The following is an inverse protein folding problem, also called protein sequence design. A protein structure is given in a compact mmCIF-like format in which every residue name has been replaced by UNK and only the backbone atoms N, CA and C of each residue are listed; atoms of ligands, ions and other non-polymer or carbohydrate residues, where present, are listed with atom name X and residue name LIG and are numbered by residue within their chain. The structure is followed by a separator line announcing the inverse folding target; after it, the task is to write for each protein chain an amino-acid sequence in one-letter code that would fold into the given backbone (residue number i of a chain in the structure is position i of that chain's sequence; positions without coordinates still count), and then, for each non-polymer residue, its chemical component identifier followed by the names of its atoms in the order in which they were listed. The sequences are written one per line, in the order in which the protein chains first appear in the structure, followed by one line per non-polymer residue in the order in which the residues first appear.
data_IF_627346821661
#
_entry.id   IF_627346821661
#
_cell.length_a   1.000
_cell.length_b   1.000
_cell.length_c   1.000
_cell.angle_alpha   90.00
_cell.angle_beta   90.00
_cell.angle_gamma   90.00
#
_symmetry.space_group_name_H-M   'P 1'
#
loop_
_entity.id
_entity.type
_entity.pdbx_description
1 polymer ?
#
# COMPACT_ATOMS: atom_id res chain seq x y z
N UNK A 1 -2.45 -30.03 -52.23
CA UNK A 1 -2.40 -29.75 -50.93
C UNK A 1 -3.43 -29.06 -50.47
N UNK A 2 -4.38 -28.93 -49.76
CA UNK A 2 -4.86 -27.95 -49.26
C UNK A 2 -4.50 -28.16 -47.50
N UNK A 3 -4.22 -26.69 -47.39
CA UNK A 3 -3.94 -25.90 -46.32
C UNK A 3 -5.60 -26.16 -45.54
N UNK A 4 -5.56 -26.37 -44.09
CA UNK A 4 -6.51 -25.72 -42.89
C UNK A 4 -6.50 -26.16 -41.59
N UNK A 5 -6.51 -25.34 -40.80
CA UNK A 5 -6.95 -25.57 -39.31
C UNK A 5 -6.19 -26.35 -38.38
N UNK A 6 -4.94 -26.08 -37.85
CA UNK A 6 -4.65 -26.18 -35.97
C UNK A 6 -5.83 -25.01 -35.23
N UNK A 7 -6.19 -25.37 -34.90
CA UNK A 7 -7.16 -24.77 -34.05
C UNK A 7 -6.81 -24.22 -32.37
N UNK A 8 -5.86 -22.96 -32.46
CA UNK A 8 -5.55 -22.81 -31.27
C UNK A 8 -6.17 -22.57 -30.19
N UNK A 9 -5.90 -23.69 -29.26
CA UNK A 9 -6.50 -23.75 -28.43
C UNK A 9 -6.03 -22.82 -27.05
N UNK A 10 -6.26 -21.32 -27.26
CA UNK A 10 -5.44 -20.52 -25.90
C UNK A 10 -6.45 -20.95 -24.82
N UNK A 11 -5.64 -21.33 -23.68
CA UNK A 11 -6.08 -21.98 -22.34
C UNK A 11 -6.01 -20.55 -21.76
N UNK A 12 -6.87 -19.59 -21.37
CA UNK A 12 -7.01 -18.40 -20.52
C UNK A 12 -6.33 -19.49 -19.04
N UNK A 13 -5.12 -18.91 -18.80
CA UNK A 13 -4.29 -19.31 -17.20
C UNK A 13 -4.88 -18.20 -16.53
N UNK A 14 -6.18 -17.74 -15.58
CA UNK A 14 -6.13 -16.83 -14.86
C UNK A 14 -5.73 -17.22 -14.01
N UNK A 15 -3.72 -16.62 -13.79
CA UNK A 15 -3.50 -16.72 -12.87
C UNK A 15 -4.03 -16.67 -11.27
N UNK A 16 -4.86 -17.53 -10.97
CA UNK A 16 -4.74 -17.98 -9.30
C UNK A 16 -3.62 -17.83 -8.57
N UNK A 17 -3.77 -16.35 -8.32
CA UNK A 17 -2.73 -16.34 -7.19
C UNK A 17 -3.59 -16.70 -5.87
N UNK A 18 -2.37 -17.33 -5.04
CA UNK A 18 -3.07 -18.31 -3.44
C UNK A 18 -4.15 -16.66 -2.93
N UNK A 19 -5.53 -16.53 -2.84
CA UNK A 19 -5.99 -15.70 -2.07
C UNK A 19 -6.01 -16.27 -0.45
N UNK A 20 -5.58 -15.59 0.33
CA UNK A 20 -5.67 -15.93 1.73
C UNK A 20 -7.42 -15.94 2.39
N UNK A 21 -7.89 -17.06 2.81
CA UNK A 21 -8.71 -17.33 3.17
C UNK A 21 -8.71 -18.00 4.19
N UNK A 22 -9.27 -16.95 4.96
CA UNK A 22 -9.20 -16.73 6.39
C UNK A 22 -8.00 -17.14 7.63
N UNK A 23 -8.11 -17.20 8.57
CA UNK A 23 -6.98 -17.16 9.49
C UNK A 23 -5.82 -18.04 9.17
N UNK A 24 -4.75 -17.74 9.34
CA UNK A 24 -3.27 -19.04 8.65
C UNK A 24 -3.39 -20.12 9.63
N UNK A 25 -3.58 -21.14 8.72
CA UNK A 25 -3.92 -22.63 9.17
C UNK A 25 -2.64 -23.16 10.27
N UNK A 26 -3.39 -23.50 11.67
CA UNK A 26 -2.89 -24.56 12.73
C UNK A 26 -2.03 -25.01 12.62
N UNK A 27 -1.90 -25.76 11.09
CA UNK A 27 -1.16 -27.06 10.72
C UNK A 27 0.26 -26.75 10.87
N UNK A 28 0.67 -26.08 10.60
CA UNK A 28 2.25 -25.43 11.00
C UNK A 28 2.31 -23.85 11.90
N UNK A 29 1.84 -23.64 13.36
CA UNK A 29 2.06 -22.77 14.20
C UNK A 29 3.25 -21.40 13.72
N UNK A 30 4.20 -22.47 13.72
CA UNK A 30 5.40 -21.69 13.50
C UNK A 30 5.66 -20.88 12.08
N UNK A 31 5.56 -21.63 11.05
CA UNK A 31 5.38 -20.72 9.58
C UNK A 31 4.42 -20.15 9.58
N UNK A 32 3.01 -19.98 10.41
CA UNK A 32 1.63 -19.08 10.50
C UNK A 32 2.05 -17.88 11.30
N UNK A 33 2.62 -18.26 12.04
CA UNK A 33 3.73 -16.66 13.38
C UNK A 33 4.53 -15.73 12.23
N UNK A 34 5.62 -16.99 11.83
CA UNK A 34 6.72 -15.98 10.78
C UNK A 34 6.29 -15.30 9.64
N UNK A 35 4.80 -16.05 9.05
CA UNK A 35 4.39 -15.20 8.26
C UNK A 35 3.67 -13.61 8.40
N UNK A 36 2.81 -13.72 10.04
CA UNK A 36 2.17 -12.80 10.62
C UNK A 36 3.34 -11.67 10.83
N UNK A 37 3.82 -12.30 11.55
CA UNK A 37 5.48 -11.57 11.70
C UNK A 37 6.07 -10.52 10.63
N UNK A 38 6.43 -11.24 9.48
CA UNK A 38 6.87 -10.82 8.78
C UNK A 38 5.72 -9.61 7.69
N UNK A 39 4.57 -9.84 7.88
CA UNK A 39 3.33 -9.05 7.41
C UNK A 39 2.88 -8.01 7.86
N UNK A 40 3.47 -7.91 9.71
CA UNK A 40 3.21 -6.73 10.24
C UNK A 40 4.42 -5.89 10.20
N UNK A 41 5.98 -6.81 9.88
CA UNK A 41 6.67 -5.77 9.69
C UNK A 41 6.28 -5.38 8.10
N UNK A 42 6.48 -5.62 7.36
CA UNK A 42 6.03 -4.74 6.13
C UNK A 42 5.01 -3.84 6.06
N UNK A 43 4.10 -3.55 7.04
CA UNK A 43 2.90 -2.86 6.98
C UNK A 43 3.73 -1.55 7.83
N UNK A 44 4.23 -1.70 9.38
CA UNK A 44 4.90 -0.88 9.87
C UNK A 44 5.86 -0.47 9.05
N UNK A 45 6.56 -0.74 8.11
CA UNK A 45 7.38 -0.08 6.84
C UNK A 45 7.03 0.48 6.01
N UNK A 46 5.97 0.47 5.68
CA UNK A 46 5.14 1.26 4.43
C UNK A 46 4.56 2.43 5.35
N UNK A 47 4.04 2.40 6.39
CA UNK A 47 3.27 3.21 7.37
C UNK A 47 4.28 4.86 8.39
N UNK A 48 5.28 3.90 8.41
CA UNK A 48 6.47 4.63 8.96
C UNK A 48 7.03 5.40 7.32
N UNK A 49 6.95 5.31 6.68
CA UNK A 49 7.39 5.74 5.22
C UNK A 49 6.14 7.07 4.68
N UNK A 50 5.49 6.36 4.92
CA UNK A 50 4.22 7.37 4.69
C UNK A 50 3.89 8.17 5.62
N UNK A 51 4.22 8.11 7.07
CA UNK A 51 4.00 9.04 8.53
C UNK A 51 5.13 10.36 7.76
N UNK A 52 5.89 10.31 6.74
CA UNK A 52 7.24 11.27 6.68
C UNK A 52 6.46 11.96 5.27
N UNK A 53 5.89 11.77 4.60
CA UNK A 53 5.33 12.30 3.44
C UNK A 53 5.10 13.80 3.46
N UNK A 54 5.17 14.45 4.73
CA UNK A 54 4.63 15.63 4.99
C UNK A 54 5.78 16.41 4.85
N UNK A 55 7.17 15.98 5.11
CA UNK A 55 8.06 16.56 4.50
C UNK A 55 8.57 17.08 3.43
N UNK A 56 7.75 16.33 2.41
CA UNK A 56 8.04 16.65 1.03
C UNK A 56 7.65 18.16 1.07
N UNK A 57 6.69 18.94 2.20
CA UNK A 57 5.85 19.91 1.81
C UNK A 57 6.88 21.32 2.00
N UNK A 58 8.46 20.62 2.99
CA UNK A 58 9.25 21.91 3.34
C UNK A 58 9.93 22.42 1.95
N UNK A 59 9.80 21.48 0.83
CA UNK A 59 10.97 22.04 -0.37
C UNK A 59 9.45 21.83 -1.40
N UNK A 60 8.53 21.71 -1.88
CA UNK A 60 7.71 21.55 -2.76
C UNK A 60 6.17 22.02 -2.13
N UNK A 61 5.27 22.44 -3.40
CA UNK A 61 3.81 23.17 -2.92
C UNK A 61 3.25 22.04 -3.94
N UNK A 62 2.14 21.67 -3.26
CA UNK A 62 0.64 21.33 -3.80
C UNK A 62 -0.19 22.35 -3.88
N UNK A 63 -1.24 22.20 -3.95
CA UNK A 63 -2.77 22.96 -3.90
C UNK A 63 -2.99 22.97 -2.53
N UNK A 64 -3.47 24.13 -1.29
CA UNK A 64 -3.84 23.63 -0.30
C UNK A 64 -5.05 22.31 0.14
N UNK A 65 -6.05 21.84 -0.66
CA UNK A 65 -6.55 20.85 -0.61
C UNK A 65 -5.99 19.71 -0.62
N UNK A 66 -5.10 19.71 -1.73
CA UNK A 66 -3.82 18.53 -1.54
C UNK A 66 -2.85 18.38 -0.71
N UNK A 67 -2.49 19.43 0.05
CA UNK A 67 -1.54 19.17 0.94
C UNK A 67 -2.28 19.03 2.11
N UNK A 68 -3.46 19.18 2.43
CA UNK A 68 -4.28 19.12 3.50
C UNK A 68 -4.36 17.68 3.74
N UNK A 69 -5.20 16.93 2.22
CA UNK A 69 -5.31 15.70 2.28
C UNK A 69 -4.06 14.83 2.52
N UNK A 70 -2.71 15.18 2.11
CA UNK A 70 -1.36 14.24 2.07
C UNK A 70 -1.37 14.67 3.87
N UNK A 71 -1.32 15.79 4.56
CA UNK A 71 -1.32 15.91 5.62
C UNK A 71 -2.29 14.65 6.35
N UNK A 72 -3.11 14.73 6.65
CA UNK A 72 -3.99 13.70 7.31
C UNK A 72 -4.00 11.94 7.01
N UNK A 73 -2.83 12.02 5.40
CA UNK A 73 -2.69 10.48 5.18
C UNK A 73 -1.50 10.20 5.93
N UNK A 74 -0.25 11.12 6.37
CA UNK A 74 0.79 10.77 6.89
C UNK A 74 0.51 11.25 8.52
N UNK A 75 -0.41 11.71 9.09
CA UNK A 75 -0.68 11.26 10.34
C UNK A 75 -1.74 10.32 10.43
N UNK A 76 -2.68 9.91 9.29
CA UNK A 76 -3.13 8.68 9.92
C UNK A 76 -1.95 7.51 9.75
N UNK A 77 -1.41 7.84 9.00
CA UNK A 77 0.05 6.57 8.80
C UNK A 77 0.90 6.64 10.35
N UNK A 78 1.29 7.73 10.89
CA UNK A 78 1.29 7.69 12.13
C UNK A 78 1.60 7.10 13.25
N UNK A 79 -0.53 7.69 13.35
CA UNK A 79 -1.31 6.63 14.23
C UNK A 79 -1.26 4.74 13.95
N UNK A 80 -1.09 4.51 12.80
CA UNK A 80 -1.46 3.42 12.57
C UNK A 80 0.28 2.97 12.73
N UNK A 81 1.48 3.50 12.99
CA UNK A 81 2.79 3.19 13.19
C UNK A 81 2.52 2.59 14.53
N UNK A 82 2.01 3.76 15.28
CA UNK A 82 1.80 3.61 16.59
C UNK A 82 0.98 2.64 16.67
N UNK A 83 0.09 1.85 16.13
CA UNK A 83 -0.87 1.31 16.53
C UNK A 83 -0.40 -0.23 16.19
N UNK A 84 0.47 -0.60 15.91
CA UNK A 84 1.55 -1.47 15.33
C UNK A 84 1.94 -1.91 16.72
N UNK A 85 2.06 -0.89 17.03
CA UNK A 85 3.25 -1.48 18.68
C UNK A 85 2.66 -1.81 19.32
N UNK A 86 1.19 -1.45 19.85
CA UNK A 86 0.12 -2.08 20.78
C UNK A 86 -0.28 -3.41 20.30
N UNK A 87 -0.20 -3.50 19.40
CA UNK A 87 -1.12 -4.81 18.64
C UNK A 87 0.22 -5.87 18.32
N UNK A 88 1.54 -5.25 18.61
CA UNK A 88 2.62 -6.41 18.70
C UNK A 88 2.96 -6.84 20.25
N UNK A 89 2.16 -6.53 21.20
CA UNK A 89 1.87 -6.84 22.70
C UNK A 89 0.56 -7.73 23.11
N UNK A 90 -0.14 -7.75 22.06
CA UNK A 90 -1.30 -8.79 22.31
C UNK A 90 -1.26 -9.87 22.30
N UNK A 91 -1.88 -11.18 22.66
CA UNK A 91 -1.33 -12.60 22.49
C UNK A 91 -1.99 -12.90 21.12
N UNK A 92 -1.29 -14.13 20.43
CA UNK A 92 -0.03 -14.56 20.70
C UNK A 92 0.99 -13.26 20.48
N UNK A 93 1.93 -12.63 21.14
CA UNK A 93 2.85 -11.72 20.14
C UNK A 93 3.30 -11.50 19.22
N UNK A 94 3.61 -10.40 18.42
CA UNK A 94 3.63 -10.51 16.71
C UNK A 94 5.56 -9.55 17.28
N UNK A 95 6.23 -10.28 16.04
CA UNK A 95 7.93 -9.58 16.12
C UNK A 95 7.47 -8.51 14.57
N UNK A 96 7.41 -7.29 15.11
CA UNK A 96 7.12 -6.97 13.54
C UNK A 96 8.56 -5.72 12.92
N UNK A 97 9.67 -6.46 13.60
CA UNK A 97 11.19 -5.79 12.87
C UNK A 97 11.51 -6.81 12.58
N UNK A 98 11.54 -7.54 11.18
CA UNK A 98 11.91 -7.91 10.76
C UNK A 98 10.74 -9.01 9.07
N UNK A 99 10.90 -8.35 8.16
CA UNK A 99 9.94 -8.71 6.98
C UNK A 99 10.04 -9.69 6.18
N UNK A 100 11.05 -10.40 6.72
CA UNK A 100 11.67 -11.87 6.04
C UNK A 100 12.07 -12.04 5.00
N UNK A 101 11.95 -10.88 3.65
CA UNK A 101 12.11 -10.34 2.34
C UNK A 101 13.09 -10.95 1.96
N UNK A 102 13.92 -11.36 1.02
CA UNK A 102 15.33 -11.83 0.40
C UNK A 102 15.91 -10.26 0.20
N UNK A 103 16.96 -10.25 0.39
CA UNK A 103 17.63 -8.99 0.33
C UNK A 103 17.97 -8.33 -0.64
N UNK A 104 17.89 -9.22 -1.64
CA UNK A 104 17.96 -8.46 -3.23
C UNK A 104 15.97 -7.59 -3.81
N UNK A 105 15.26 -8.44 -2.71
CA UNK A 105 13.76 -7.90 -3.21
C UNK A 105 13.82 -6.76 -2.38
N UNK A 106 14.40 -6.34 -0.40
CA UNK A 106 14.33 -5.24 -0.02
C UNK A 106 15.32 -3.94 -0.93
N UNK A 107 16.55 -4.62 -1.61
CA UNK A 107 17.22 -3.58 -2.29
C UNK A 107 16.45 -2.90 -3.26
N UNK A 108 15.74 -3.82 -4.68
CA UNK A 108 14.75 -3.39 -5.37
C UNK A 108 13.71 -2.50 -4.75
N UNK A 109 12.78 -2.91 -4.16
CA UNK A 109 11.82 -2.15 -3.22
C UNK A 109 12.79 -0.29 -2.74
N UNK A 110 13.75 -0.79 -2.63
CA UNK A 110 14.46 0.86 -1.89
C UNK A 110 14.92 1.28 -3.37
N UNK A 111 15.46 0.73 -4.40
CA UNK A 111 15.74 1.68 -5.35
C UNK A 111 14.22 2.08 -5.32
N UNK A 112 13.30 1.75 -6.06
CA UNK A 112 12.04 1.67 -6.77
C UNK A 112 11.45 2.90 -5.46
N UNK A 113 11.45 3.09 -4.70
CA UNK A 113 11.37 4.04 -3.48
C UNK A 113 12.16 5.54 -3.75
N UNK A 114 13.53 5.16 -4.23
CA UNK A 114 14.35 6.42 -3.81
C UNK A 114 14.26 6.94 -5.76
N UNK A 115 13.91 6.37 -6.69
CA UNK A 115 13.52 6.32 -7.93
C UNK A 115 11.86 7.50 -7.98
N UNK A 116 11.51 7.08 -7.34
CA UNK A 116 10.07 7.89 -7.29
C UNK A 116 10.04 8.62 -6.56
N UNK A 117 10.87 9.12 -5.03
CA UNK A 117 11.04 10.17 -4.71
C UNK A 117 11.75 11.21 -5.09
N UNK A 118 12.29 10.63 -6.04
CA UNK A 118 13.93 11.77 -7.32
C UNK A 118 12.62 12.41 -8.08
N UNK A 119 11.65 11.33 -8.91
CA UNK A 119 10.80 11.46 -9.87
C UNK A 119 9.74 12.87 -9.50
N UNK A 120 9.78 12.17 -8.02
CA UNK A 120 9.06 13.75 -7.46
C UNK A 120 8.76 14.96 -7.26
N UNK A 121 10.62 14.45 -6.39
CA UNK A 121 11.17 16.61 -6.48
C UNK A 121 11.39 17.03 -7.67
N UNK A 122 11.88 16.35 -8.75
CA UNK A 122 12.68 16.74 -10.22
C UNK A 122 10.62 16.70 -11.32
N UNK A 123 9.58 16.86 -10.63
CA UNK A 123 8.78 16.41 -11.21
C UNK A 123 8.02 18.26 -11.87
N UNK A 124 8.43 19.10 -11.53
CA UNK A 124 8.05 20.36 -11.64
C UNK A 124 6.80 20.78 -12.15
N UNK A 125 6.02 21.43 -13.02
CA UNK A 125 4.82 21.68 -13.26
C UNK A 125 3.69 20.22 -12.82
N UNK A 126 4.53 19.23 -13.40
CA UNK A 126 3.67 17.25 -13.00
C UNK A 126 3.60 16.97 -11.29
N UNK A 127 4.08 18.38 -10.36
CA UNK A 127 4.71 18.00 -9.10
C UNK A 127 3.19 17.55 -8.73
N UNK A 128 2.18 18.09 -8.70
CA UNK A 128 0.94 18.03 -8.15
C UNK A 128 0.15 16.61 -8.58
N UNK A 129 0.09 16.00 -9.96
CA UNK A 129 -0.07 14.88 -10.98
C UNK A 129 0.40 13.71 -10.34
N UNK A 130 2.06 13.70 -9.97
CA UNK A 130 2.59 12.87 -9.47
C UNK A 130 2.29 12.52 -8.26
N UNK A 131 2.43 13.73 -7.18
CA UNK A 131 2.19 13.34 -6.04
C UNK A 131 0.73 12.29 -5.43
N UNK A 132 -0.48 13.41 -6.10
CA UNK A 132 -1.63 12.34 -6.13
C UNK A 132 -1.14 10.96 -6.52
N UNK A 133 -0.66 10.21 -7.80
CA UNK A 133 -0.83 9.00 -7.77
C UNK A 133 0.47 8.08 -6.97
N UNK A 134 1.57 8.44 -6.66
CA UNK A 134 1.59 8.21 -5.77
C UNK A 134 1.17 7.84 -4.22
N UNK A 135 0.60 9.13 -3.95
CA UNK A 135 0.02 8.90 -2.54
C UNK A 135 -1.68 7.70 -2.70
N UNK A 136 -1.77 7.66 -4.14
CA UNK A 136 -3.35 6.87 -4.45
C UNK A 136 -2.33 5.25 -4.30
N UNK A 137 -0.95 4.87 -4.82
CA UNK A 137 -0.80 3.72 -4.65
C UNK A 137 -0.31 3.35 -3.43
N UNK A 138 0.16 4.33 -2.66
CA UNK A 138 0.61 3.87 -1.27
C UNK A 138 -0.70 3.74 -0.21
N UNK A 139 -1.69 4.21 -0.28
CA UNK A 139 -3.15 4.32 0.37
C UNK A 139 -3.87 3.05 -0.22
N UNK A 140 -3.87 2.81 -1.44
CA UNK A 140 -4.50 1.24 -1.91
C UNK A 140 -3.13 -0.06 -1.33
N UNK A 141 -1.49 0.25 -1.21
CA UNK A 141 -1.13 -0.80 -0.78
C UNK A 141 -0.94 -1.11 0.71
N UNK A 142 -1.47 0.07 1.34
CA UNK A 142 -1.46 -0.05 2.89
C UNK A 142 -2.91 -0.40 3.05
N UNK A 143 -3.81 -0.28 2.66
CA UNK A 143 -5.31 -1.01 2.89
C UNK A 143 -5.33 -2.38 2.10
N UNK A 144 -4.68 -2.44 1.35
CA UNK A 144 -4.70 -3.66 0.98
C UNK A 144 -3.82 -4.88 1.82
N UNK A 145 -2.73 -4.26 2.19
CA UNK A 145 -1.67 -5.26 3.31
C UNK A 145 -2.29 -5.03 4.72
N UNK A 146 -3.53 -4.12 5.25
CA UNK A 146 -3.98 -4.42 6.59
C UNK A 146 -5.31 -5.08 6.52
N UNK A 147 -6.10 -5.43 5.36
CA UNK A 147 -6.98 -6.13 5.06
C UNK A 147 -6.95 -7.71 5.30
N UNK A 148 -5.72 -7.49 4.19
CA UNK A 148 -4.59 -9.23 4.37
C UNK A 148 -4.32 -9.40 5.78
N UNK A 149 -3.75 -8.63 6.11
CA UNK A 149 -3.64 -8.97 7.80
C UNK A 149 -4.62 -9.00 8.47
N UNK A 150 -5.40 -8.59 8.43
CA UNK A 150 -6.86 -8.63 9.42
C UNK A 150 -7.63 -9.58 8.94
N UNK A 151 -7.57 -10.75 7.83
CA UNK A 151 -8.05 -11.79 7.29
C UNK A 151 -6.98 -13.08 7.83
N UNK A 152 -6.05 -12.52 8.15
CA UNK A 152 -4.63 -13.98 8.06
C UNK A 152 -4.66 -14.24 9.96
N UNK A 153 -4.72 -13.04 10.83
CA UNK A 153 -4.80 -12.97 12.29
C UNK A 153 -5.91 -13.91 12.91
N UNK A 154 -5.50 -14.80 14.15
CA UNK A 154 -6.49 -15.04 15.00
C UNK A 154 -7.12 -14.58 15.65
N UNK A 155 -6.17 -13.06 16.42
CA UNK A 155 -7.07 -12.46 17.33
C UNK A 155 -7.80 -11.41 16.45
N UNK A 156 -8.71 -11.35 17.08
CA UNK A 156 -9.92 -10.33 16.70
C UNK A 156 -10.04 -8.79 17.31
N UNK A 157 -8.89 -8.31 18.35
CA UNK A 157 -8.74 -7.20 18.04
C UNK A 157 -7.90 -6.54 17.24
N UNK A 158 -6.97 -7.79 16.95
CA UNK A 158 -5.93 -7.03 15.56
C UNK A 158 -6.58 -7.02 14.60
N UNK A 159 -7.55 -8.10 14.30
CA UNK A 159 -7.70 -8.14 12.89
C UNK A 159 -9.45 -6.80 12.57
N UNK A 160 -9.77 -6.63 13.88
CA UNK A 160 -10.53 -5.04 14.19
C UNK A 160 -9.90 -4.13 13.76
N UNK A 161 -8.92 -3.43 14.43
CA UNK A 161 -8.03 -2.31 14.26
C UNK A 161 -7.45 -2.33 12.38
N UNK A 162 -6.88 -3.65 12.20
CA UNK A 162 -6.37 -3.33 10.85
C UNK A 162 -7.84 -3.87 9.75
N UNK A 163 -8.72 -3.66 10.26
CA UNK A 163 -9.81 -3.10 9.24
C UNK A 163 -9.88 -2.21 9.28
N UNK A 164 -10.09 -1.47 10.28
CA UNK A 164 -10.71 0.34 10.69
C UNK A 164 -9.40 0.85 9.66
N UNK A 165 -8.25 -0.05 10.23
CA UNK A 165 -6.72 0.97 9.25
C UNK A 165 -7.04 1.19 7.66
N UNK A 166 -7.60 -0.02 6.94
CA UNK A 166 -7.45 -0.62 5.63
C UNK A 166 -8.84 0.47 5.18
N UNK A 167 -10.15 0.31 5.66
CA UNK A 167 -10.88 1.09 6.06
C UNK A 167 -10.80 2.72 5.31
N UNK A 168 -10.22 3.38 6.52
CA UNK A 168 -9.56 5.01 6.76
C UNK A 168 -8.72 4.88 5.51
N UNK A 169 -7.31 3.93 4.67
CA UNK A 169 -6.75 4.19 3.88
C UNK A 169 -7.21 3.77 2.60
N UNK A 170 -8.68 3.30 2.18
CA UNK A 170 -9.23 3.10 1.58
C UNK A 170 -10.20 4.23 0.79
N UNK A 171 -10.47 5.30 2.74
CA UNK A 171 -11.08 6.68 2.29
C UNK A 171 -10.81 7.48 1.10
N UNK A 172 -9.36 7.56 1.88
CA UNK A 172 -8.14 8.22 1.07
C UNK A 172 -8.03 8.19 -0.05
N UNK A 173 -7.73 6.95 -0.59
CA UNK A 173 -7.77 6.50 -2.05
C UNK A 173 -8.96 6.86 -2.55
N UNK A 174 -10.42 6.89 -2.21
CA UNK A 174 -11.28 7.11 -2.82
C UNK A 174 -11.08 8.64 -3.20
N UNK A 175 -10.91 9.10 -2.03
CA UNK A 175 -10.99 11.35 -2.29
C UNK A 175 -10.00 11.55 -3.02
N UNK A 176 -8.22 10.56 -3.31
CA UNK A 176 -7.24 11.30 -3.89
C UNK A 176 -8.05 10.83 -5.62
N UNK A 177 -8.23 9.94 -5.46
CA UNK A 177 -9.00 9.21 -7.11
C UNK A 177 -10.18 10.85 -7.47
N UNK A 178 -11.05 11.37 -6.89
CA UNK A 178 -11.56 12.82 -6.95
C UNK A 178 -10.62 13.68 -7.66
N UNK A 179 -10.14 14.04 -6.71
CA UNK A 179 -8.75 14.95 -7.30
C UNK A 179 -8.29 14.68 -8.72
N UNK A 180 -7.82 13.41 -9.03
CA UNK A 180 -6.96 12.97 -10.04
C UNK A 180 -8.00 12.95 -11.49
N UNK A 181 -9.41 13.14 -10.91
CA UNK A 181 -10.47 13.25 -12.46
C UNK A 181 -10.68 14.63 -12.55
N UNK A 182 -10.32 15.29 -11.53
CA UNK A 182 -10.62 16.66 -11.61
C UNK A 182 -9.78 17.29 -12.48
N UNK A 183 -8.33 16.82 -12.24
CA UNK A 183 -7.34 17.28 -12.92
C UNK A 183 -6.65 16.61 -14.35
N UNK A 184 -7.21 15.90 -14.64
CA UNK A 184 -7.26 15.39 -16.05
C UNK A 184 -8.64 15.96 -16.83
N UNK A 185 -9.89 16.51 -16.08
CA UNK A 185 -11.00 17.15 -16.69
C UNK A 185 -10.06 18.65 -17.32
N UNK A 186 -9.24 18.92 -16.59
CA UNK A 186 -8.75 20.69 -16.90
C UNK A 186 -7.38 20.68 -17.63
N UNK A 187 -6.97 18.92 -17.81
CA UNK A 187 -6.02 19.07 -18.56
C UNK A 187 -6.06 18.92 -20.04
N UNK A 188 -7.86 17.87 -19.87
CA UNK A 188 -8.45 17.94 -21.67
C UNK A 188 -8.84 19.89 -22.07
N UNK A 189 -9.13 20.53 -21.33
CA UNK A 189 -10.07 21.91 -21.45
C UNK A 189 -9.03 22.58 -22.24
N UNK A 190 -7.53 22.52 -21.29
CA UNK A 190 -6.59 23.20 -21.69
C UNK A 190 -5.41 23.24 -23.05
N UNK A 191 -6.15 21.71 -23.50
CA UNK A 191 -5.58 21.12 -25.09
C UNK A 191 -5.99 21.46 -26.52
N UNK A 192 -7.78 22.02 -26.54
CA UNK A 192 -8.44 22.02 -26.84
C UNK A 192 -8.78 23.96 -27.64
#
# INVERSE_FOLDING_TARGET
MRFVLFSLLVILTFGCAPVLRGPLDSTNPEAAKATLDHGYALLYQVLRDESSVTLLFGVKHASEPIEALVRRIGDAAANGEAAIRSMAELPPPIDWKKNGLPLIEVGARNHIVNEQAAALLLAGESFELRLLLTQQKACDYISALAVTLASADTNSDRSSMLTALADQFAAFNTELSSYLQVTRSNSSKRGS
#
